data_IF_442009923043
#
_entry.id   IF_442009923043
#
_cell.length_a   1.000
_cell.length_b   1.000
_cell.length_c   1.000
_cell.angle_alpha   90.00
_cell.angle_beta   90.00
_cell.angle_gamma   90.00
#
_symmetry.space_group_name_H-M   'P 1'
#
loop_
_entity.id
_entity.type
_entity.pdbx_description
1 polymer ?
#
# COMPACT_ATOMS: atom_id res chain seq x y z
N UNK A 1 0.30 6.54 3.73
CA UNK A 1 -0.53 5.83 2.60
C UNK A 1 -0.56 4.69 1.33
N UNK A 2 -1.78 3.87 1.68
CA UNK A 2 -1.60 2.80 0.99
C UNK A 2 -3.04 2.74 0.13
N UNK A 3 -2.96 2.11 -1.09
CA UNK A 3 -4.19 1.87 -2.17
C UNK A 3 -4.45 0.64 -1.98
N UNK A 4 -5.53 0.05 -1.62
CA UNK A 4 -6.16 -1.24 -2.10
C UNK A 4 -7.03 -1.48 -3.05
N UNK A 5 -6.71 -2.85 -3.77
CA UNK A 5 -7.44 -3.51 -5.00
C UNK A 5 -7.35 -1.81 -5.96
N UNK A 6 -5.90 -1.69 -6.07
CA UNK A 6 -5.94 -0.89 -7.41
C UNK A 6 -5.40 -1.35 -9.00
N UNK A 7 -5.23 -2.78 -8.59
CA UNK A 7 -4.95 -3.45 -9.81
C UNK A 7 -6.48 -4.31 -10.35
N UNK A 8 -6.81 -4.82 -11.44
CA UNK A 8 -7.97 -5.23 -11.68
C UNK A 8 -8.25 -6.76 -11.90
N UNK A 9 -6.65 -7.04 -12.23
CA UNK A 9 -6.97 -8.31 -12.24
C UNK A 9 -6.36 -9.10 -10.72
N UNK A 10 -6.08 -8.42 -10.19
CA UNK A 10 -5.93 -8.59 -8.32
C UNK A 10 -7.34 -8.55 -7.54
N UNK A 11 -8.54 -7.63 -8.39
CA UNK A 11 -9.48 -7.49 -7.70
C UNK A 11 -10.57 -8.82 -8.01
N UNK A 12 -10.15 -9.36 -9.68
CA UNK A 12 -10.62 -10.43 -9.99
C UNK A 12 -10.58 -11.93 -9.36
N UNK A 13 -8.71 -11.51 -9.32
CA UNK A 13 -8.45 -12.69 -7.91
C UNK A 13 -9.25 -12.96 -6.84
N UNK A 14 -9.32 -11.99 -6.18
CA UNK A 14 -9.43 -11.78 -4.66
C UNK A 14 -11.05 -12.55 -4.86
N UNK A 15 -11.75 -12.00 -5.55
CA UNK A 15 -13.22 -12.49 -5.93
C UNK A 15 -13.88 -11.13 -5.54
N UNK A 16 -13.58 -9.85 -5.75
CA UNK A 16 -13.68 -8.51 -5.12
C UNK A 16 -14.54 -7.40 -6.00
N UNK A 17 -15.26 -6.80 -6.30
CA UNK A 17 -15.85 -5.91 -7.16
C UNK A 17 -14.96 -4.75 -7.06
N UNK A 18 -14.21 -4.24 -8.24
CA UNK A 18 -12.88 -3.13 -8.13
C UNK A 18 -13.90 -1.49 -7.73
N UNK A 19 -13.37 -1.45 -6.89
CA UNK A 19 -13.82 -0.38 -5.82
C UNK A 19 -14.08 0.78 -7.27
N UNK A 20 -15.53 1.53 -7.33
CA UNK A 20 -15.32 3.24 -7.84
C UNK A 20 -14.63 4.17 -6.91
N UNK A 21 -13.99 4.22 -6.18
CA UNK A 21 -13.64 5.55 -5.41
C UNK A 21 -12.47 4.51 -4.42
N UNK A 22 -11.02 5.21 -4.44
CA UNK A 22 -10.15 4.67 -4.06
C UNK A 22 -9.92 3.73 -2.67
N UNK A 23 -9.95 2.96 -2.19
CA UNK A 23 -9.52 2.22 -1.05
C UNK A 23 -8.65 2.25 -0.31
N UNK A 24 -8.08 3.12 0.75
CA UNK A 24 -7.28 4.01 1.77
C UNK A 24 -6.65 3.39 2.83
N UNK A 25 -5.63 3.38 3.42
CA UNK A 25 -5.50 2.93 4.14
C UNK A 25 -4.10 3.55 4.99
N UNK A 26 -4.13 3.83 6.18
CA UNK A 26 -2.42 4.04 6.94
C UNK A 26 -1.91 2.62 7.56
N UNK A 27 -0.59 3.63 6.61
CA UNK A 27 0.76 2.40 7.27
C UNK A 27 1.53 3.59 8.32
N UNK A 28 2.27 3.46 8.86
CA UNK A 28 2.89 4.39 10.34
C UNK A 28 4.59 3.92 9.73
N UNK A 29 5.46 5.12 9.69
CA UNK A 29 6.55 5.31 9.73
C UNK A 29 7.78 4.14 9.91
N UNK A 30 7.09 3.34 11.21
CA UNK A 30 7.12 2.51 12.26
C UNK A 30 7.95 1.52 11.58
N UNK A 31 6.76 1.10 10.83
CA UNK A 31 6.53 -0.07 9.96
C UNK A 31 7.69 -0.26 9.12
N UNK A 32 8.15 1.09 7.93
CA UNK A 32 9.20 0.88 7.20
C UNK A 32 10.81 0.05 7.21
N UNK A 33 10.83 -0.36 6.56
CA UNK A 33 12.35 -1.05 6.82
C UNK A 33 13.27 -0.66 5.18
N UNK A 34 14.48 -0.78 5.28
CA UNK A 34 15.63 -0.49 4.15
C UNK A 34 15.31 -1.87 3.23
N UNK A 35 15.58 -1.01 1.86
CA UNK A 35 16.28 -2.36 0.80
C UNK A 35 16.81 -3.33 2.00
N UNK A 36 16.91 -4.79 1.40
CA UNK A 36 17.74 -5.79 1.54
C UNK A 36 17.70 -5.92 3.28
N UNK A 37 16.88 -5.20 4.02
CA UNK A 37 16.47 -5.77 5.50
C UNK A 37 15.81 -6.88 5.78
N UNK A 38 15.86 -7.62 6.80
CA UNK A 38 14.93 -8.72 6.91
C UNK A 38 13.59 -8.20 7.55
N UNK A 39 12.60 -8.74 7.16
CA UNK A 39 11.26 -8.86 7.60
C UNK A 39 10.70 -9.70 8.44
N UNK A 40 10.60 -9.13 9.06
CA UNK A 40 10.49 -10.35 10.80
C UNK A 40 8.97 -10.55 11.22
N UNK A 41 8.75 -12.16 11.18
CA UNK A 41 7.49 -12.48 10.89
C UNK A 41 7.12 -12.36 12.46
N UNK A 42 5.58 -11.51 12.95
CA UNK A 42 5.60 -11.82 14.58
C UNK A 42 4.88 -13.35 14.86
N UNK A 43 5.72 -13.59 16.15
CA UNK A 43 5.21 -14.70 16.34
C UNK A 43 3.29 -14.89 16.94
N UNK A 44 2.68 -14.01 16.70
CA UNK A 44 1.46 -13.79 16.99
C UNK A 44 0.73 -14.31 15.73
N UNK A 45 1.21 -14.59 14.32
CA UNK A 45 0.48 -15.28 13.31
C UNK A 45 1.90 -15.64 11.98
N UNK A 46 0.93 -16.71 11.93
CA UNK A 46 2.02 -17.87 10.78
C UNK A 46 1.30 -16.99 9.09
N UNK A 47 0.60 -16.05 9.19
CA UNK A 47 0.46 -15.30 7.58
C UNK A 47 0.71 -14.13 7.33
N UNK A 48 2.08 -14.13 7.19
CA UNK A 48 2.39 -13.07 6.81
C UNK A 48 2.95 -13.29 5.16
N UNK A 49 2.33 -12.28 4.09
CA UNK A 49 2.18 -12.17 3.13
C UNK A 49 2.67 -11.16 2.55
N UNK A 50 2.90 -10.92 1.81
CA UNK A 50 3.65 -9.92 0.24
C UNK A 50 2.55 -9.39 -0.27
N UNK A 51 2.85 -8.05 -1.00
CA UNK A 51 2.50 -7.06 -1.89
C UNK A 51 3.24 -6.57 -2.16
N UNK A 52 3.65 -6.69 -3.29
CA UNK A 52 4.48 -6.27 -4.24
C UNK A 52 3.81 -4.55 -4.96
N UNK A 53 3.86 -3.61 -4.14
CA UNK A 53 3.51 -2.43 -4.84
C UNK A 53 4.46 -1.24 -5.77
N UNK A 54 3.80 -0.30 -6.40
CA UNK A 54 4.38 1.04 -6.67
C UNK A 54 4.19 1.85 -5.66
N UNK A 55 5.63 2.33 -5.04
CA UNK A 55 5.53 4.04 -3.98
C UNK A 55 5.69 5.29 -5.34
N UNK A 56 4.81 5.81 -5.05
CA UNK A 56 4.85 7.50 -5.73
C UNK A 56 5.26 8.52 -4.30
N UNK A 57 6.72 9.08 -4.24
CA UNK A 57 6.79 10.18 -3.13
C UNK A 57 6.81 11.57 -3.62
N UNK A 58 6.21 11.84 -2.58
CA UNK A 58 5.90 13.13 -2.50
C UNK A 58 6.83 14.42 -2.35
N UNK A 59 6.88 15.21 -2.98
CA UNK A 59 8.60 15.93 -2.95
C UNK A 59 7.79 17.33 -2.19
N UNK A 60 6.80 18.03 -2.76
CA UNK A 60 6.16 18.79 -2.36
C UNK A 60 5.29 19.35 -1.28
N UNK A 61 4.73 19.89 -0.68
CA UNK A 61 3.22 19.81 -0.06
C UNK A 61 2.08 20.21 -1.29
N UNK A 62 1.47 19.19 -0.83
CA UNK A 62 0.16 19.16 -1.65
C UNK A 62 -1.42 18.96 -1.93
N UNK A 63 -2.33 20.07 -1.66
CA UNK A 63 -3.51 20.41 -1.47
C UNK A 63 -4.59 20.15 -2.30
N UNK A 64 -5.22 20.26 -2.43
CA UNK A 64 -6.30 19.91 -3.21
C UNK A 64 -6.01 20.05 -4.95
N UNK A 65 -4.88 19.04 -5.18
CA UNK A 65 -4.40 19.63 -6.68
C UNK A 65 -5.14 18.85 -7.34
N UNK A 66 -5.03 19.43 -8.48
CA UNK A 66 -5.78 18.91 -9.99
C UNK A 66 -5.07 17.72 -10.19
N UNK A 67 -5.71 16.49 -10.50
CA UNK A 67 -5.55 15.37 -11.68
C UNK A 67 -4.74 16.01 -12.41
N UNK A 68 -4.40 16.67 -13.46
CA UNK A 68 -3.80 16.87 -14.64
C UNK A 68 -2.35 17.94 -13.81
N UNK A 69 -2.40 18.27 -12.69
CA UNK A 69 -1.16 18.93 -11.92
C UNK A 69 -0.46 18.12 -10.73
N UNK A 70 -0.92 16.84 -10.90
CA UNK A 70 -0.82 15.82 -9.41
C UNK A 70 0.48 15.40 -9.77
N UNK A 71 1.25 14.96 -10.79
CA UNK A 71 2.75 14.56 -11.01
C UNK A 71 3.90 15.72 -11.08
N UNK A 72 3.35 17.19 -11.01
CA UNK A 72 4.12 17.93 -10.94
C UNK A 72 4.66 17.92 -8.73
N UNK A 73 4.08 17.61 -8.40
CA UNK A 73 4.56 17.22 -7.27
C UNK A 73 5.23 15.33 -6.40
N UNK A 74 5.58 14.98 -7.24
CA UNK A 74 6.20 13.56 -7.32
C UNK A 74 7.55 13.65 -7.64
N UNK A 75 8.24 13.76 -6.47
CA UNK A 75 9.54 13.10 -6.72
C UNK A 75 10.44 12.59 -7.34
N UNK A 76 9.64 11.35 -7.27
CA UNK A 76 9.86 10.04 -7.97
C UNK A 76 9.10 8.66 -7.57
N UNK A 77 9.70 7.90 -8.19
CA UNK A 77 9.27 6.08 -7.54
C UNK A 77 10.04 5.59 -7.02
N UNK A 78 8.85 4.33 -6.04
CA UNK A 78 9.91 2.96 -5.84
C UNK A 78 8.67 2.13 -5.74
N UNK A 79 9.82 0.88 -5.88
CA UNK A 79 9.19 -0.51 -5.45
C UNK A 79 8.83 -0.49 -3.62
N UNK A 80 7.94 -1.09 -3.21
CA UNK A 80 7.52 -1.35 -1.99
C UNK A 80 7.20 -2.72 -1.83
N UNK A 81 7.13 -2.90 -0.21
CA UNK A 81 6.42 -4.13 -0.56
C UNK A 81 5.33 -4.25 0.81
N UNK A 82 4.16 -3.81 0.54
CA UNK A 82 3.22 -3.74 1.78
C UNK A 82 3.01 -4.79 2.64
N UNK A 83 4.01 -5.45 2.70
CA UNK A 83 3.68 -6.86 4.01
C UNK A 83 2.57 -6.76 4.70
N UNK A 84 1.59 -7.85 4.66
CA UNK A 84 0.85 -7.71 5.43
C UNK A 84 0.57 -8.99 6.46
N UNK A 85 -0.26 -8.67 7.77
CA UNK A 85 -0.40 -10.12 8.41
C UNK A 85 -1.99 -10.42 7.84
N UNK A 86 -2.59 -10.86 7.55
CA UNK A 86 -3.38 -11.43 6.41
C UNK A 86 -4.82 -11.68 7.74
N UNK A 87 -4.24 -12.72 8.18
CA UNK A 87 -5.83 -13.12 9.84
C UNK A 87 -5.90 -11.93 10.65
N UNK A 88 -5.03 -10.95 10.93
CA UNK A 88 -4.97 -9.61 11.61
C UNK A 88 -5.80 -8.43 10.68
N UNK A 89 -5.52 -8.25 9.27
CA UNK A 89 -6.03 -7.20 8.35
C UNK A 89 -7.83 -7.77 8.46
N UNK A 90 -7.81 -8.48 8.91
CA UNK A 90 -9.31 -8.80 8.89
C UNK A 90 -10.04 -9.31 9.87
N UNK A 91 -8.92 -8.84 11.11
CA UNK A 91 -9.75 -9.75 12.23
C UNK A 91 -10.66 -9.07 13.42
N UNK A 92 -10.46 -7.64 13.14
CA UNK A 92 -11.55 -6.34 13.78
C UNK A 92 -12.32 -5.80 12.83
N UNK A 93 -13.54 -6.38 13.34
CA UNK A 93 -15.01 -5.85 12.70
C UNK A 93 -15.06 -4.42 11.71
#
# INVERSE_FOLDING_TARGET
>A
MCVGLNYRDHSAESGLEQPTFPTLFGRFNSSLIGHGASIIRPQVSNQLDYEGELVAIIGTEASKVSEADALNYVAGYSIFNDASIRDYQVKSP
#
